data_IF_822864873790
#
_entry.id   IF_822864873790
#
_cell.length_a   1.000
_cell.length_b   1.000
_cell.length_c   1.000
_cell.angle_alpha   90.00
_cell.angle_beta   90.00
_cell.angle_gamma   90.00
#
_symmetry.space_group_name_H-M   'P 1'
#
loop_
_entity.id
_entity.type
_entity.pdbx_description
1 polymer ?
#
# COMPACT_ATOMS: atom_id res chain seq x y z
N UNK A 1 -6.64 -5.21 8.48
CA UNK A 1 -4.92 -4.08 7.96
C UNK A 1 -6.16 -3.28 6.83
N UNK A 2 -5.32 -2.26 7.42
CA UNK A 2 -5.97 -0.59 6.55
C UNK A 2 -5.05 -0.38 5.59
N UNK A 3 -5.58 0.07 4.77
CA UNK A 3 -4.89 -0.10 3.48
C UNK A 3 -4.75 1.07 2.87
N UNK A 4 -5.37 2.46 3.02
CA UNK A 4 -5.71 3.32 2.39
C UNK A 4 -6.36 4.45 3.46
N UNK A 5 -6.47 5.91 2.41
CA UNK A 5 -6.94 7.48 3.42
C UNK A 5 -8.70 7.20 3.61
N UNK A 6 -9.35 6.12 2.43
CA UNK A 6 -10.77 6.12 2.57
C UNK A 6 -11.11 4.90 3.98
N UNK A 7 -10.64 3.75 3.66
CA UNK A 7 -10.62 2.76 5.15
C UNK A 7 -9.61 3.51 6.40
N UNK A 8 -8.86 4.00 6.54
CA UNK A 8 -8.55 5.20 7.83
C UNK A 8 -9.79 5.80 8.13
N UNK A 9 -10.22 6.82 7.15
CA UNK A 9 -11.33 7.14 7.82
C UNK A 9 -12.57 6.77 8.21
N UNK A 10 -12.60 5.66 7.70
CA UNK A 10 -13.54 4.24 8.25
C UNK A 10 -13.42 4.29 9.57
N UNK A 11 -12.23 3.54 9.62
CA UNK A 11 -11.80 3.12 11.15
C UNK A 11 -11.77 4.34 12.10
N UNK A 12 -11.57 5.21 11.58
CA UNK A 12 -11.47 6.39 12.94
C UNK A 12 -12.81 6.70 12.94
N UNK A 13 -13.61 6.99 12.19
CA UNK A 13 -15.48 7.20 12.31
C UNK A 13 -15.90 5.58 13.64
N UNK A 14 -15.59 4.57 13.14
CA UNK A 14 -15.95 3.34 13.94
C UNK A 14 -15.37 3.38 15.47
N UNK A 15 -13.67 3.67 15.84
CA UNK A 15 -13.30 4.25 17.05
C UNK A 15 -14.46 5.39 17.45
N UNK A 16 -14.22 6.39 17.36
CA UNK A 16 -15.54 7.63 17.84
C UNK A 16 -16.71 7.02 18.21
N UNK A 17 -17.58 5.76 17.63
CA UNK A 17 -18.85 5.21 17.65
C UNK A 17 -18.29 4.36 18.81
N UNK A 18 -17.83 3.48 18.81
CA UNK A 18 -17.39 2.59 19.79
C UNK A 18 -17.07 3.18 21.19
N UNK A 19 -16.09 4.36 20.87
CA UNK A 19 -16.41 4.79 22.16
C UNK A 19 -17.21 5.72 22.90
N UNK A 20 -17.89 5.83 22.04
CA UNK A 20 -19.31 6.77 22.47
C UNK A 20 -20.42 5.71 22.78
N UNK A 21 -20.20 4.41 22.82
CA UNK A 21 -21.11 3.31 23.10
C UNK A 21 -20.59 2.79 24.22
N UNK A 22 -18.56 2.75 24.26
CA UNK A 22 -18.75 2.39 25.81
C UNK A 22 -18.89 3.69 26.79
N UNK A 23 -18.72 4.74 26.78
CA UNK A 23 -19.25 5.84 27.28
C UNK A 23 -20.51 5.75 27.74
N UNK A 24 -21.48 5.24 27.09
CA UNK A 24 -22.78 5.22 27.21
C UNK A 24 -22.92 4.00 28.35
N UNK A 25 -22.55 2.72 27.71
CA UNK A 25 -22.72 1.91 28.97
C UNK A 25 -21.73 1.97 30.10
N UNK A 26 -20.79 2.93 30.29
CA UNK A 26 -20.03 3.19 32.09
C UNK A 26 -21.27 4.47 32.36
N UNK A 27 -21.75 5.03 31.80
CA UNK A 27 -22.80 5.90 32.31
C UNK A 27 -24.49 5.49 32.86
N UNK A 28 -24.80 4.03 31.99
CA UNK A 28 -25.56 4.06 32.44
C UNK A 28 -26.13 2.72 33.37
N UNK A 29 -27.16 3.97 34.47
CA UNK A 29 -27.23 3.06 35.66
C UNK A 29 -28.30 1.73 35.95
N UNK A 30 -28.61 1.17 34.69
CA UNK A 30 -29.28 0.18 34.52
C UNK A 30 -28.90 -1.41 34.70
N UNK A 31 -27.28 -0.87 34.49
CA UNK A 31 -26.73 -2.10 34.10
C UNK A 31 -25.94 -2.12 35.73
N UNK A 32 -26.01 -3.83 35.62
CA UNK A 32 -25.55 -3.68 37.15
C UNK A 32 -23.99 -4.09 37.10
N UNK A 33 -23.03 -3.94 37.76
CA UNK A 33 -21.21 -3.98 38.01
C UNK A 33 -20.97 -4.93 36.74
N UNK A 34 -21.35 -6.35 36.79
CA UNK A 34 -20.77 -7.42 36.17
C UNK A 34 -21.03 -7.52 34.82
N UNK A 35 -22.50 -6.95 34.47
CA UNK A 35 -22.73 -6.54 33.25
C UNK A 35 -22.00 -6.00 32.09
N UNK A 36 -21.94 -4.53 33.12
CA UNK A 36 -21.12 -3.32 32.44
C UNK A 36 -19.55 -3.69 32.57
N UNK A 37 -19.08 -4.51 33.14
CA UNK A 37 -17.82 -4.76 33.18
C UNK A 37 -17.60 -5.87 31.45
N UNK A 38 -18.32 -6.72 31.45
CA UNK A 38 -18.53 -7.34 30.45
C UNK A 38 -18.26 -6.48 28.89
N UNK A 39 -19.85 -5.97 29.27
CA UNK A 39 -19.70 -5.30 27.88
C UNK A 39 -18.31 -3.84 27.67
N UNK A 40 -17.83 -3.86 28.55
CA UNK A 40 -17.11 -2.10 28.25
C UNK A 40 -16.01 -2.84 27.97
N UNK A 41 -15.53 -4.65 28.76
CA UNK A 41 -14.49 -5.46 28.64
C UNK A 41 -13.97 -5.60 27.20
N UNK A 42 -15.40 -5.84 26.29
CA UNK A 42 -15.50 -6.65 25.11
C UNK A 42 -14.92 -4.63 23.98
N UNK A 43 -15.91 -4.01 24.42
CA UNK A 43 -15.59 -2.67 23.53
C UNK A 43 -14.04 -2.79 23.51
N UNK A 44 -13.54 -1.96 24.76
CA UNK A 44 -12.02 -2.10 25.19
C UNK A 44 -11.12 -2.82 24.25
N UNK A 45 -11.48 -4.35 23.81
CA UNK A 45 -10.41 -5.32 23.40
C UNK A 45 -10.57 -5.05 22.01
N UNK A 46 -12.17 -4.84 21.19
CA UNK A 46 -12.33 -3.77 20.07
C UNK A 46 -11.67 -2.66 19.66
N UNK A 47 -11.72 -1.54 20.59
CA UNK A 47 -11.16 -0.51 20.33
C UNK A 47 -9.49 -0.75 20.33
N UNK A 48 -9.18 -1.61 20.91
CA UNK A 48 -7.50 -1.70 21.04
C UNK A 48 -7.04 -2.29 19.85
N UNK A 49 -7.97 -3.63 18.83
CA UNK A 49 -7.97 -3.94 17.75
C UNK A 49 -7.86 -2.98 16.48
N UNK A 50 -8.95 -1.79 16.80
CA UNK A 50 -8.92 -1.02 15.87
C UNK A 50 -7.97 -0.38 15.92
N UNK A 51 -7.38 0.87 17.20
CA UNK A 51 -6.26 1.11 17.48
C UNK A 51 -4.87 0.73 16.91
N UNK A 52 -4.70 -0.56 16.87
CA UNK A 52 -3.33 -1.22 16.33
C UNK A 52 -3.38 -0.96 14.94
N UNK A 53 -4.67 -1.52 14.02
CA UNK A 53 -4.75 -1.49 12.71
C UNK A 53 -4.20 0.38 12.52
N UNK A 54 -4.67 1.25 13.16
CA UNK A 54 -4.68 2.61 12.46
C UNK A 54 -2.90 2.73 13.25
N UNK A 55 -2.61 2.49 14.24
CA UNK A 55 -1.09 3.16 14.37
C UNK A 55 -0.13 2.15 13.22
N UNK A 56 -0.50 1.09 12.80
CA UNK A 56 0.23 0.42 11.93
C UNK A 56 0.10 1.07 10.45
N UNK A 57 -0.97 1.73 10.30
CA UNK A 57 -0.99 2.06 9.06
C UNK A 57 -0.27 3.89 8.80
N UNK A 58 -0.60 4.38 10.35
CA UNK A 58 0.19 5.66 10.24
C UNK A 58 1.84 5.66 10.02
N UNK A 59 2.51 4.33 11.35
CA UNK A 59 3.34 3.72 11.04
C UNK A 59 4.29 3.85 9.28
N UNK A 60 3.43 2.83 8.82
CA UNK A 60 3.55 2.90 7.08
C UNK A 60 3.77 4.32 6.63
N UNK A 61 2.41 4.76 6.71
CA UNK A 61 2.07 6.59 6.00
C UNK A 61 3.45 7.50 6.64
N UNK A 62 3.87 7.35 8.00
CA UNK A 62 4.93 8.38 7.91
C UNK A 62 6.41 7.73 6.99
N UNK A 63 6.30 6.39 6.73
CA UNK A 63 7.64 5.97 6.07
C UNK A 63 8.55 5.14 6.47
N UNK A 64 7.98 4.35 7.46
CA UNK A 64 8.38 3.12 8.57
C UNK A 64 8.11 2.00 8.01
N UNK A 65 8.66 1.70 6.66
CA UNK A 65 8.62 0.55 6.21
C UNK A 65 9.60 -0.54 6.96
N UNK A 66 8.88 -1.69 7.63
CA UNK A 66 9.93 -2.37 8.12
C UNK A 66 10.84 -3.30 6.64
N UNK A 67 12.04 -3.31 6.86
CA UNK A 67 13.07 -3.62 5.62
C UNK A 67 12.99 -5.51 6.32
N UNK A 68 12.28 -5.86 5.63
CA UNK A 68 12.60 -7.62 5.76
C UNK A 68 12.29 -8.25 4.55
N UNK A 69 13.32 -8.76 4.06
CA UNK A 69 13.49 -9.75 3.55
C UNK A 69 12.23 -11.24 3.25
N UNK A 70 11.29 -10.96 2.56
CA UNK A 70 10.09 -11.56 2.67
C UNK A 70 9.92 -12.61 2.07
N UNK A 71 9.22 -13.37 1.83
CA UNK A 71 9.05 -14.60 0.80
C UNK A 71 8.04 -13.92 -0.57
N UNK A 72 8.41 -14.53 -1.48
CA UNK A 72 7.58 -13.64 -2.97
C UNK A 72 6.07 -13.78 -2.53
N UNK A 73 5.11 -14.77 -2.00
CA UNK A 73 4.09 -14.77 -1.65
C UNK A 73 3.76 -13.51 -0.77
N UNK A 74 3.91 -12.93 0.00
CA UNK A 74 4.11 -11.60 0.30
C UNK A 74 4.27 -10.20 -0.18
N UNK A 75 5.15 -10.28 -0.93
CA UNK A 75 5.41 -8.92 -2.59
C UNK A 75 3.97 -8.28 -2.87
N UNK A 76 2.43 -8.61 -2.74
CA UNK A 76 1.12 -8.36 -2.40
C UNK A 76 1.23 -7.10 -1.58
N UNK A 77 1.54 -7.82 -0.40
CA UNK A 77 1.62 -7.02 1.22
C UNK A 77 2.72 -5.44 1.18
N UNK A 78 3.63 -6.28 0.64
CA UNK A 78 4.64 -5.10 0.98
C UNK A 78 4.55 -4.13 -0.32
N UNK A 79 3.90 -4.38 -1.28
CA UNK A 79 3.30 -3.28 -2.53
C UNK A 79 2.80 -2.87 -1.83
N UNK A 80 1.67 -3.08 -1.19
CA UNK A 80 0.74 -2.07 -0.46
C UNK A 80 0.95 -1.32 1.01
N UNK A 81 2.48 -1.85 1.54
CA UNK A 81 2.83 -0.95 2.67
C UNK A 81 3.59 -0.04 1.87
N UNK A 82 4.55 -0.56 1.20
CA UNK A 82 5.32 0.36 0.16
C UNK A 82 4.72 1.80 -0.76
N UNK A 83 3.48 1.56 -1.28
CA UNK A 83 2.46 2.44 -1.85
C UNK A 83 1.71 3.64 -0.18
N UNK A 84 1.92 2.92 0.67
CA UNK A 84 1.34 3.64 1.69
C UNK A 84 2.23 4.52 2.28
N UNK A 85 3.59 3.98 2.48
CA UNK A 85 4.50 4.82 2.93
C UNK A 85 5.00 6.03 1.81
N UNK A 86 4.71 5.55 0.10
CA UNK A 86 5.18 6.65 -0.37
C UNK A 86 4.12 7.64 -0.58
N UNK A 87 3.31 7.65 0.19
CA UNK A 87 1.80 7.88 0.09
C UNK A 87 0.62 8.39 -1.47
N UNK A 88 1.29 7.04 -2.15
CA UNK A 88 0.62 7.10 -3.35
C UNK A 88 -1.35 6.13 -3.18
N UNK A 89 -1.92 6.84 -4.07
CA UNK A 89 -2.91 6.30 -4.77
C UNK A 89 -2.27 5.13 -5.31
N UNK A 90 -3.32 3.89 -5.62
CA UNK A 90 -3.75 2.54 -6.58
C UNK A 90 -3.39 3.84 -7.81
N UNK A 91 -3.52 4.74 -8.42
CA UNK A 91 -3.73 5.17 -9.64
C UNK A 91 -2.02 5.91 -9.68
N UNK A 92 -1.65 6.59 -8.53
CA UNK A 92 -0.63 6.70 -8.33
C UNK A 92 0.69 6.19 -8.54
N UNK A 93 0.40 5.23 -8.23
CA UNK A 93 1.55 3.81 -7.94
C UNK A 93 0.93 3.45 -9.67
N UNK A 94 0.04 3.08 -10.21
CA UNK A 94 0.12 2.52 -11.81
C UNK A 94 0.31 4.37 -12.79
N UNK A 95 0.60 4.87 -12.58
CA UNK A 95 1.24 5.85 -13.24
C UNK A 95 2.23 6.22 -13.52
N UNK A 96 3.08 6.00 -11.85
CA UNK A 96 4.68 5.96 -12.00
C UNK A 96 5.95 4.96 -12.07
N UNK A 97 4.87 3.46 -11.81
CA UNK A 97 5.15 2.20 -12.66
C UNK A 97 5.09 1.93 -13.76
N UNK A 98 3.87 2.43 -14.66
CA UNK A 98 4.00 2.30 -15.92
C UNK A 98 4.51 2.81 -16.51
N UNK A 99 4.59 4.31 -16.28
CA UNK A 99 5.54 5.06 -16.71
C UNK A 99 7.58 4.87 -16.37
N UNK A 100 7.27 4.32 -16.05
CA UNK A 100 9.26 3.60 -15.62
C UNK A 100 9.01 2.40 -16.18
N UNK A 101 7.58 1.54 -16.77
CA UNK A 101 8.08 0.39 -17.18
C UNK A 101 7.94 0.87 -18.69
N UNK A 102 7.80 2.02 -19.26
CA UNK A 102 7.66 2.70 -20.38
C UNK A 102 9.26 2.93 -20.92
N UNK A 103 9.76 3.37 -20.07
CA UNK A 103 11.01 3.61 -20.55
C UNK A 103 11.68 2.75 -20.56
N UNK A 104 11.22 1.53 -19.83
CA UNK A 104 12.41 0.42 -19.77
C UNK A 104 12.30 -0.20 -21.10
N UNK A 105 10.66 -0.39 -21.70
CA UNK A 105 10.67 -0.71 -23.02
C UNK A 105 11.04 0.15 -24.04
N UNK A 106 11.06 1.21 -23.92
CA UNK A 106 11.79 2.18 -24.64
C UNK A 106 13.49 2.24 -24.56
N UNK A 107 14.13 2.21 -23.80
CA UNK A 107 15.36 1.72 -23.87
C UNK A 107 15.59 0.68 -24.28
N UNK A 108 14.86 -0.89 -23.73
CA UNK A 108 15.32 -2.20 -24.44
C UNK A 108 14.90 -2.03 -25.80
N UNK A 109 13.64 -1.29 -26.72
CA UNK A 109 13.76 -1.15 -28.16
C UNK A 109 15.09 -0.41 -28.85
N UNK A 110 15.57 0.49 -28.12
CA UNK A 110 16.26 1.26 -28.28
C UNK A 110 17.40 0.30 -28.35
N UNK A 111 17.86 -0.46 -27.20
CA UNK A 111 19.10 -1.04 -27.07
C UNK A 111 19.11 -1.95 -28.19
N UNK A 112 17.53 -2.84 -29.20
CA UNK A 112 17.45 -3.34 -30.13
C UNK A 112 17.71 -2.72 -31.13
N UNK A 113 17.47 -1.41 -31.57
CA UNK A 113 17.65 -0.96 -32.68
C UNK A 113 19.44 -1.30 -32.88
N UNK A 114 19.61 -0.73 -31.88
CA UNK A 114 20.58 -0.03 -32.23
C UNK A 114 22.06 -1.27 -32.27
N UNK A 115 21.18 -2.21 -32.21
CA UNK A 115 22.03 -4.28 -32.46
C UNK A 115 21.75 -4.25 -33.96
N UNK A 116 21.07 -3.59 -34.80
CA UNK A 116 20.63 -4.29 -36.21
C UNK A 116 20.79 -3.32 -37.29
N UNK A 117 21.46 -2.31 -37.09
CA UNK A 117 21.95 -1.43 -37.76
C UNK A 117 23.29 -0.75 -38.00
N UNK A 118 24.06 -1.65 -38.67
CA UNK A 118 25.32 -1.52 -39.18
C UNK A 118 26.29 -2.44 -39.91
N UNK A 119 25.81 -3.64 -40.88
CA UNK A 119 26.84 -4.82 -41.28
C UNK A 119 26.28 -4.42 -42.70
N UNK A 120 27.46 -4.54 -43.51
CA UNK A 120 27.21 -5.08 -44.87
C UNK A 120 26.03 -4.46 -45.89
N UNK A 121 26.38 -3.08 -46.65
CA UNK A 121 26.05 -3.20 -48.26
C UNK A 121 27.53 -2.12 -48.63
N UNK A 122 28.45 -2.96 -48.58
CA UNK A 122 29.67 -2.43 -49.66
C UNK A 122 29.40 -3.29 -51.08
N UNK A 123 29.32 -2.54 -51.87
CA UNK A 123 29.54 -1.72 -53.09
C UNK A 123 30.40 -2.86 -54.22
N UNK A 124 29.84 -3.89 -54.88
CA UNK A 124 30.81 -4.39 -56.14
C UNK A 124 31.09 -3.38 -56.71
N UNK A 125 32.46 -3.15 -56.99
CA UNK A 125 33.27 -2.42 -58.22
C UNK A 125 33.06 -2.98 -59.91
N UNK A 126 32.35 -2.79 -60.61
CA UNK A 126 32.31 -3.37 -62.21
C UNK A 126 33.94 -2.23 -62.33
N UNK A 127 34.92 -3.17 -63.14
CA UNK A 127 35.37 -2.41 -64.19
C UNK A 127 34.94 -2.51 -65.73
N UNK A 128 34.74 -1.58 -66.70
CA UNK A 128 34.60 -1.49 -67.74
C UNK A 128 35.63 -2.00 -68.30
N UNK A 129 36.45 -1.86 -69.38
CA UNK A 129 37.07 -2.67 -70.38
C UNK A 129 37.37 -3.74 -70.99
#
# INVERSE_FOLDING_TARGET
MITNGRERACAQRQLARLAETRAAYLADPSLDPAQRTVLVGGLDATLAAVEEELAEFEALAGGQVPSAERPLAEVGTLLIQARIAAGLTQRGLAERHLAAREQQVQQAAATRYVRSGSTACSRSPRPSG
#
